data_IF_756013286488
#
_entry.id   IF_756013286488
#
_cell.length_a   1.000
_cell.length_b   1.000
_cell.length_c   1.000
_cell.angle_alpha   90.00
_cell.angle_beta   90.00
_cell.angle_gamma   90.00
#
_symmetry.space_group_name_H-M   'P 1'
#
loop_
_entity.id
_entity.type
_entity.pdbx_description
1 polymer ?
#
# COMPACT_ATOMS: atom_id res chain seq x y z
N UNK A 1 -29.20 -3.43 1.45
CA UNK A 1 -27.80 -3.51 2.09
C UNK A 1 -28.14 -3.96 3.23
N UNK A 2 -29.22 -3.91 3.79
CA UNK A 2 -29.93 -4.22 5.35
C UNK A 2 -29.27 -5.48 5.64
N UNK A 3 -29.89 -6.32 4.52
CA UNK A 3 -30.11 -8.11 5.25
C UNK A 3 -28.47 -8.69 5.05
N UNK A 4 -27.49 -8.15 4.79
CA UNK A 4 -25.99 -9.13 5.14
C UNK A 4 -25.60 -8.27 6.04
N UNK A 5 -25.81 -7.25 6.65
CA UNK A 5 -25.25 -6.87 8.01
C UNK A 5 -25.72 -7.51 9.22
N UNK A 6 -26.85 -7.80 8.52
CA UNK A 6 -27.81 -7.99 10.09
C UNK A 6 -27.56 -9.56 10.33
N UNK A 7 -27.30 -10.44 8.92
CA UNK A 7 -26.29 -11.71 9.04
C UNK A 7 -25.29 -11.70 9.53
N UNK A 8 -24.35 -10.88 9.06
CA UNK A 8 -23.20 -10.94 9.96
C UNK A 8 -23.39 -10.26 10.96
N UNK A 9 -23.75 -9.76 11.71
CA UNK A 9 -23.61 -9.38 13.18
C UNK A 9 -23.83 -10.27 13.58
N UNK A 10 -24.97 -11.19 13.10
CA UNK A 10 -25.74 -12.65 14.31
C UNK A 10 -24.62 -13.50 14.18
N UNK A 11 -24.08 -13.78 12.89
CA UNK A 11 -22.64 -14.72 13.10
C UNK A 11 -21.91 -14.18 14.16
N UNK A 12 -21.56 -12.95 13.99
CA UNK A 12 -20.54 -12.38 14.94
C UNK A 12 -21.20 -12.57 16.47
N UNK A 13 -22.26 -12.58 16.80
CA UNK A 13 -22.36 -12.54 18.09
C UNK A 13 -22.68 -14.17 18.29
N UNK A 14 -22.97 -14.92 17.47
CA UNK A 14 -22.48 -16.48 17.81
C UNK A 14 -21.26 -16.86 18.14
N UNK A 15 -20.05 -16.13 17.30
CA UNK A 15 -18.44 -16.25 18.09
C UNK A 15 -18.42 -15.70 19.25
N UNK A 16 -18.96 -14.45 19.20
CA UNK A 16 -18.13 -13.72 20.73
C UNK A 16 -19.37 -13.32 21.21
N UNK A 17 -20.22 -14.01 22.16
CA UNK A 17 -21.26 -13.92 22.38
C UNK A 17 -20.83 -12.73 23.81
N UNK A 18 -19.97 -12.26 24.45
CA UNK A 18 -19.57 -11.15 25.14
C UNK A 18 -18.86 -9.79 24.78
N UNK A 19 -19.14 -10.00 23.31
CA UNK A 19 -18.03 -8.73 22.71
C UNK A 19 -19.36 -7.99 21.58
N UNK A 20 -18.84 -6.66 22.20
CA UNK A 20 -19.44 -5.36 21.58
C UNK A 20 -19.03 -5.52 19.71
N UNK A 21 -19.86 -5.13 18.84
CA UNK A 21 -19.20 -5.30 17.19
C UNK A 21 -18.91 -3.90 17.41
N UNK A 22 -17.84 -3.24 17.43
CA UNK A 22 -16.74 -2.19 17.03
C UNK A 22 -16.37 -1.57 16.13
N UNK A 23 -17.45 -2.33 15.10
CA UNK A 23 -17.88 -2.15 13.45
C UNK A 23 -19.61 -1.03 13.36
N UNK A 24 -18.48 0.47 13.08
CA UNK A 24 -19.68 1.20 13.35
C UNK A 24 -19.67 1.62 11.67
N UNK A 25 -20.55 2.63 11.60
CA UNK A 25 -21.17 2.84 10.24
C UNK A 25 -20.04 4.07 9.17
N UNK A 26 -19.44 4.97 10.26
CA UNK A 26 -18.15 5.55 9.57
C UNK A 26 -17.02 4.39 9.42
N UNK A 27 -17.20 3.67 9.64
CA UNK A 27 -15.76 2.71 9.50
C UNK A 27 -16.39 1.51 7.79
N UNK A 28 -17.64 1.99 7.74
CA UNK A 28 -18.23 1.55 6.48
C UNK A 28 -17.89 2.53 5.16
N UNK A 29 -18.60 3.59 5.58
CA UNK A 29 -18.51 4.92 4.80
C UNK A 29 -17.04 5.22 4.31
N UNK A 30 -15.60 5.26 5.49
CA UNK A 30 -14.67 5.17 4.87
C UNK A 30 -13.74 3.85 4.49
N UNK A 31 -14.52 2.82 4.52
CA UNK A 31 -13.89 1.59 3.35
C UNK A 31 -14.49 2.26 2.11
N UNK A 32 -15.55 2.41 1.52
CA UNK A 32 -16.18 2.68 0.41
C UNK A 32 -15.81 3.85 -0.04
N UNK A 33 -14.95 4.94 0.51
CA UNK A 33 -14.65 5.97 0.11
C UNK A 33 -13.31 5.50 -0.34
N UNK A 34 -12.06 4.93 0.47
CA UNK A 34 -11.13 3.73 -0.10
C UNK A 34 -11.39 3.15 -1.30
N UNK A 35 -12.36 2.34 -1.46
CA UNK A 35 -12.90 1.33 -2.57
C UNK A 35 -12.85 2.60 -4.09
N UNK A 36 -13.36 3.74 -3.82
CA UNK A 36 -13.48 4.82 -4.83
C UNK A 36 -12.31 5.32 -5.42
N UNK A 37 -11.44 5.65 -4.37
CA UNK A 37 -9.76 6.21 -4.40
C UNK A 37 -8.87 5.23 -5.71
N UNK A 38 -8.71 4.27 -4.70
CA UNK A 38 -8.17 2.76 -5.35
C UNK A 38 -8.72 2.60 -6.94
N UNK A 39 -10.19 2.97 -7.08
CA UNK A 39 -10.79 3.20 -8.16
C UNK A 39 -10.16 3.84 -9.32
N UNK A 40 -10.16 4.97 -8.96
CA UNK A 40 -9.66 6.44 -9.61
C UNK A 40 -7.90 5.94 -9.75
N UNK A 41 -7.35 5.78 -8.71
CA UNK A 41 -5.95 5.27 -8.99
C UNK A 41 -5.75 4.38 -9.85
N UNK A 42 -6.68 2.80 -10.03
CA UNK A 42 -6.59 2.14 -11.18
C UNK A 42 -6.66 2.67 -12.32
N UNK A 43 -7.50 3.45 -13.03
CA UNK A 43 -7.99 4.11 -14.17
C UNK A 43 -6.08 4.59 -14.18
N UNK A 44 -6.09 5.79 -13.64
CA UNK A 44 -5.12 6.83 -13.86
C UNK A 44 -4.11 5.46 -14.39
N UNK A 45 -3.71 4.61 -13.43
CA UNK A 45 -2.64 3.78 -13.75
C UNK A 45 -2.65 3.04 -15.37
N UNK A 46 -3.76 2.73 -16.12
CA UNK A 46 -4.26 2.74 -17.30
C UNK A 46 -4.08 3.98 -18.12
N UNK A 47 -4.09 5.00 -17.83
CA UNK A 47 -4.20 6.28 -18.63
C UNK A 47 -2.38 6.71 -18.69
N UNK A 48 -1.74 6.20 -17.72
CA UNK A 48 -0.42 7.05 -17.43
C UNK A 48 0.30 6.44 -18.85
N UNK A 49 0.91 6.86 -18.72
CA UNK A 49 2.25 6.48 -20.04
C UNK A 49 3.36 5.38 -19.07
N UNK A 50 3.39 4.34 -19.68
CA UNK A 50 4.65 3.32 -18.62
C UNK A 50 5.78 3.50 -19.86
N UNK A 51 6.76 3.54 -19.09
CA UNK A 51 8.50 3.13 -19.32
C UNK A 51 8.68 2.05 -20.43
N UNK A 52 8.88 1.87 -21.49
CA UNK A 52 9.00 1.10 -22.17
C UNK A 52 9.98 -0.11 -21.90
N UNK A 53 10.74 0.30 -20.55
CA UNK A 53 11.71 -0.48 -19.27
C UNK A 53 11.23 -1.65 -18.05
N UNK A 54 10.01 -0.58 -18.08
CA UNK A 54 9.11 -0.81 -16.87
C UNK A 54 8.90 -2.31 -16.35
N UNK A 55 9.37 -3.25 -15.74
CA UNK A 55 8.91 -4.53 -15.68
C UNK A 55 8.71 -4.89 -14.03
N UNK A 56 7.07 -5.24 -14.06
CA UNK A 56 7.05 -5.99 -12.72
C UNK A 56 7.98 -7.49 -12.16
N UNK A 57 8.46 -7.13 -10.83
CA UNK A 57 9.07 -8.04 -10.40
C UNK A 57 8.70 -9.61 -10.39
N UNK A 58 9.21 -10.44 -11.09
CA UNK A 58 8.35 -11.84 -10.97
C UNK A 58 8.06 -12.23 -9.14
N UNK A 59 8.94 -12.38 -8.32
CA UNK A 59 8.78 -12.77 -7.20
C UNK A 59 7.15 -12.27 -6.46
N UNK A 60 7.16 -10.85 -6.94
CA UNK A 60 6.12 -10.38 -6.52
C UNK A 60 4.56 -10.24 -7.40
N UNK A 61 4.90 -10.60 -8.12
CA UNK A 61 3.67 -11.06 -9.01
C UNK A 61 3.37 -12.54 -8.92
N UNK A 62 4.28 -12.79 -7.99
CA UNK A 62 3.36 -14.65 -7.69
C UNK A 62 3.10 -14.07 -6.40
N UNK A 63 3.51 -13.59 -5.54
CA UNK A 63 3.19 -13.29 -4.12
C UNK A 63 1.52 -12.99 -4.45
N UNK A 64 1.85 -11.57 -5.26
CA UNK A 64 0.40 -10.89 -5.17
C UNK A 64 -0.61 -12.04 -5.79
N UNK A 65 -0.39 -12.66 -6.92
CA UNK A 65 -1.28 -13.64 -7.51
C UNK A 65 -1.96 -14.90 -6.67
N UNK A 66 -1.27 -15.12 -5.48
CA UNK A 66 -1.51 -16.03 -4.46
C UNK A 66 -2.09 -15.57 -3.64
N UNK A 67 -1.55 -14.39 -3.30
CA UNK A 67 -2.73 -14.48 -1.96
C UNK A 67 -4.17 -13.98 -2.93
N UNK A 68 -4.20 -13.20 -4.28
CA UNK A 68 -5.87 -13.17 -4.68
C UNK A 68 -6.47 -14.08 -5.08
N UNK A 69 -5.68 -15.46 -5.20
CA UNK A 69 -6.53 -16.77 -5.74
C UNK A 69 -6.73 -16.89 -4.09
N UNK A 70 -6.06 -16.89 -3.29
CA UNK A 70 -6.58 -17.36 -1.93
C UNK A 70 -7.88 -16.67 -1.74
N UNK A 71 -7.82 -15.27 -1.93
CA UNK A 71 -9.36 -14.10 -1.33
C UNK A 71 -10.42 -14.95 -2.30
N UNK A 72 -10.05 -14.83 -3.87
CA UNK A 72 -10.95 -15.69 -4.40
C UNK A 72 -11.51 -16.95 -3.73
N UNK A 73 -11.03 -17.98 -3.99
CA UNK A 73 -11.07 -18.79 -2.74
C UNK A 73 -11.84 -19.52 -2.14
N UNK A 74 -11.58 -18.41 -0.86
CA UNK A 74 -12.16 -17.97 0.26
C UNK A 74 -13.62 -17.58 0.06
N UNK A 75 -13.54 -16.72 -1.20
CA UNK A 75 -15.08 -16.15 -1.63
C UNK A 75 -16.16 -17.10 -2.01
N UNK A 76 -15.42 -18.12 -2.85
CA UNK A 76 -16.22 -19.13 -3.67
C UNK A 76 -16.80 -20.43 -2.07
N UNK A 77 -15.60 -20.76 -1.24
CA UNK A 77 -16.10 -21.44 0.23
C UNK A 77 -16.55 -20.79 0.87
N UNK A 78 -17.09 -19.71 1.12
CA UNK A 78 -17.84 -18.89 2.28
C UNK A 78 -19.33 -19.19 2.04
N UNK A 79 -20.59 -18.82 0.98
CA UNK A 79 -21.30 -19.67 0.42
C UNK A 79 -21.61 -20.95 0.09
N UNK A 80 -20.29 -21.67 0.12
CA UNK A 80 -20.85 -23.10 0.09
C UNK A 80 -20.86 -23.97 0.72
N UNK A 81 -19.87 -23.40 2.21
CA UNK A 81 -19.74 -24.46 3.39
C UNK A 81 -20.55 -23.37 4.42
N UNK A 82 -21.28 -24.50 5.12
CA UNK A 82 -22.19 -23.94 6.71
C UNK A 82 -21.50 -23.53 7.23
N UNK A 83 -20.22 -24.20 7.66
CA UNK A 83 -19.03 -24.15 8.66
C UNK A 83 -17.97 -22.55 8.97
N UNK A 84 -18.26 -22.12 7.21
CA UNK A 84 -17.84 -20.61 6.95
C UNK A 84 -18.29 -19.74 6.99
N UNK A 85 -17.73 -18.86 8.41
CA UNK A 85 -18.90 -17.20 8.51
C UNK A 85 -18.48 -16.18 7.48
N UNK A 86 -19.04 -15.78 6.86
CA UNK A 86 -18.36 -14.07 6.76
C UNK A 86 -17.48 -13.21 7.06
N UNK A 87 -17.49 -13.79 8.83
CA UNK A 87 -17.06 -12.75 9.57
C UNK A 87 -15.45 -13.53 9.49
N UNK A 88 -15.13 -14.96 9.18
CA UNK A 88 -13.93 -15.59 9.46
C UNK A 88 -13.35 -14.75 7.97
N UNK A 89 -13.99 -14.46 6.84
CA UNK A 89 -13.30 -14.11 5.42
C UNK A 89 -13.17 -13.05 5.78
N UNK A 90 -13.51 -11.93 6.55
CA UNK A 90 -13.20 -10.73 7.03
C UNK A 90 -11.90 -10.66 7.44
N UNK A 91 -11.90 -11.38 8.31
CA UNK A 91 -10.74 -11.58 9.29
C UNK A 91 -9.61 -12.19 8.39
N UNK A 92 -9.89 -12.81 7.48
CA UNK A 92 -8.92 -13.29 6.42
C UNK A 92 -8.27 -12.30 5.88
N UNK A 93 -9.25 -11.80 5.26
CA UNK A 93 -8.82 -10.09 3.99
C UNK A 93 -7.81 -9.44 4.98
N UNK A 94 -8.26 -9.22 6.06
CA UNK A 94 -7.48 -7.98 7.32
C UNK A 94 -6.10 -8.38 7.61
N UNK A 95 -6.22 -10.19 7.46
CA UNK A 95 -4.38 -10.51 7.55
C UNK A 95 -4.14 -10.24 6.11
N UNK A 96 -4.38 -10.65 5.24
CA UNK A 96 -4.11 -10.53 3.85
C UNK A 96 -3.24 -8.93 3.36
N UNK A 97 -4.41 -7.77 3.92
CA UNK A 97 -4.16 -6.69 4.00
C UNK A 97 -2.79 -6.68 5.05
N UNK A 98 -2.83 -6.89 5.66
CA UNK A 98 -1.27 -6.65 6.95
C UNK A 98 -0.47 -7.01 6.11
N UNK A 99 -0.05 -8.75 5.55
CA UNK A 99 1.11 -8.81 4.95
C UNK A 99 1.48 -8.31 3.86
N UNK A 100 0.62 -7.73 3.06
CA UNK A 100 0.78 -7.46 1.41
C UNK A 100 1.21 -5.57 2.19
N UNK A 101 1.35 -5.20 3.13
CA UNK A 101 1.45 -3.67 3.66
C UNK A 101 2.79 -4.04 4.31
N UNK A 102 3.53 -5.03 4.98
CA UNK A 102 4.70 -5.27 5.31
C UNK A 102 5.00 -5.35 3.92
N UNK A 103 4.72 -6.14 3.05
CA UNK A 103 5.41 -6.16 2.23
C UNK A 103 5.97 -5.62 0.74
N UNK A 104 4.97 -4.66 0.90
CA UNK A 104 5.33 -3.29 0.13
C UNK A 104 6.21 -2.58 0.60
N UNK A 105 5.84 -2.23 1.92
CA UNK A 105 6.43 -1.41 2.51
C UNK A 105 8.29 -1.44 2.67
N UNK A 106 8.33 -2.54 2.83
CA UNK A 106 9.66 -3.18 3.22
C UNK A 106 10.36 -2.68 2.01
N UNK A 107 10.60 -3.17 1.27
CA UNK A 107 11.80 -2.48 -0.51
C UNK A 107 10.73 -1.08 -0.59
N UNK A 108 10.28 -0.42 -0.23
CA UNK A 108 9.89 0.93 -0.21
C UNK A 108 10.73 1.62 0.99
N UNK A 109 10.80 1.36 2.30
CA UNK A 109 11.38 1.98 3.05
C UNK A 109 13.03 1.82 2.32
N UNK A 110 14.01 0.82 2.18
CA UNK A 110 15.28 0.08 1.55
C UNK A 110 15.67 1.03 0.36
N UNK A 111 14.61 1.33 -0.70
CA UNK A 111 14.82 2.35 -1.22
C UNK A 111 15.11 3.69 -1.48
N UNK A 112 13.67 4.42 -0.41
CA UNK A 112 14.34 5.18 0.42
C UNK A 112 15.44 5.72 0.99
N UNK A 113 15.91 4.30 1.29
CA UNK A 113 17.23 4.24 2.32
C UNK A 113 18.29 4.85 1.43
N UNK A 114 18.25 3.57 0.20
CA UNK A 114 19.26 3.06 -0.68
C UNK A 114 19.42 5.19 -1.14
N UNK A 115 18.30 5.45 -1.64
CA UNK A 115 18.49 6.59 -2.95
C UNK A 115 18.61 7.87 -2.13
N UNK A 116 18.55 7.71 -0.66
CA UNK A 116 18.98 9.40 0.16
C UNK A 116 17.63 10.07 -0.31
N UNK A 117 16.54 9.72 -0.90
CA UNK A 117 15.86 11.14 -1.63
C UNK A 117 14.89 9.93 -1.16
N UNK A 118 13.33 11.12 -0.61
CA UNK A 118 11.94 10.40 -1.07
C UNK A 118 11.18 11.02 -2.23
N UNK A 119 11.84 11.99 -2.79
CA UNK A 119 11.17 12.39 -4.00
C UNK A 119 10.26 11.88 -5.03
N UNK A 120 9.67 11.66 -5.35
CA UNK A 120 8.92 11.33 -6.37
C UNK A 120 7.11 10.29 -5.98
N UNK A 121 7.35 10.00 -4.46
CA UNK A 121 6.56 9.62 -3.82
C UNK A 121 5.36 10.48 -2.88
N UNK A 122 4.01 10.12 -2.68
CA UNK A 122 3.13 10.76 -2.17
C UNK A 122 2.81 10.63 -1.01
N UNK A 123 3.50 12.09 0.07
CA UNK A 123 3.53 11.00 1.69
C UNK A 123 2.34 11.28 2.19
N UNK A 124 1.23 12.04 1.11
CA UNK A 124 -0.05 12.43 1.77
C UNK A 124 -0.80 11.15 2.21
N UNK A 125 -0.57 9.82 1.07
CA UNK A 125 -0.98 8.43 1.60
C UNK A 125 -0.55 8.06 2.89
N UNK A 126 0.09 8.02 3.26
CA UNK A 126 0.95 7.75 4.63
C UNK A 126 0.32 8.25 6.03
N UNK A 127 0.06 10.02 5.97
CA UNK A 127 -0.58 10.96 6.79
C UNK A 127 -1.81 9.90 6.71
N UNK A 128 -2.30 9.57 5.47
CA UNK A 128 -3.88 9.29 5.69
C UNK A 128 -4.28 8.04 6.38
N UNK A 129 -2.77 6.89 6.46
CA UNK A 129 -3.04 5.61 6.68
C UNK A 129 -2.51 5.62 8.46
N UNK A 130 -1.79 6.90 9.03
CA UNK A 130 -1.33 7.36 9.89
C UNK A 130 -2.57 7.36 10.56
N UNK A 131 -3.27 8.97 10.36
CA UNK A 131 -4.48 9.10 10.71
C UNK A 131 -5.39 8.15 11.14
N UNK A 132 -6.05 7.68 9.90
CA UNK A 132 -6.94 6.32 9.70
C UNK A 132 -7.01 5.43 10.94
N UNK A 133 -5.45 4.92 11.42
CA UNK A 133 -5.26 3.99 12.15
C UNK A 133 -5.04 4.25 13.66
N UNK A 134 -4.77 5.31 13.73
CA UNK A 134 -4.68 6.10 15.23
C UNK A 134 -6.49 6.39 15.57
N UNK A 135 -6.95 7.30 14.88
CA UNK A 135 -8.56 7.67 14.70
C UNK A 135 -9.30 5.86 15.06
N UNK A 136 -8.64 4.93 14.47
CA UNK A 136 -9.21 3.76 14.54
C UNK A 136 -8.92 3.18 16.07
N UNK A 137 -7.52 3.25 16.88
CA UNK A 137 -7.24 3.00 17.96
C UNK A 137 -8.04 4.07 18.92
N UNK A 138 -8.41 5.35 18.53
CA UNK A 138 -9.21 6.15 19.75
C UNK A 138 -10.87 5.95 19.64
N UNK A 139 -11.18 5.42 18.56
CA UNK A 139 -12.56 4.81 18.33
C UNK A 139 -12.85 3.58 19.19
N UNK A 140 -11.62 3.06 19.72
CA UNK A 140 -12.01 1.87 20.15
C UNK A 140 -11.61 1.85 21.74
N UNK A 141 -10.93 2.82 21.66
CA UNK A 141 -10.44 3.52 23.47
C UNK A 141 -11.98 3.81 23.76
N UNK A 142 -12.37 4.66 23.35
CA UNK A 142 -13.87 5.50 23.28
C UNK A 142 -14.52 4.90 23.52
N UNK A 143 -14.87 3.32 22.65
CA UNK A 143 -15.88 3.03 22.97
C UNK A 143 -15.51 1.58 24.14
N UNK A 144 -14.61 1.60 24.44
CA UNK A 144 -14.48 0.95 25.70
C UNK A 144 -14.37 1.55 26.58
N UNK A 145 -13.95 2.51 27.13
CA UNK A 145 -14.55 3.69 27.80
C UNK A 145 -15.83 3.88 28.50
N UNK A 146 -16.67 3.86 26.93
CA UNK A 146 -18.03 4.54 27.28
C UNK A 146 -18.92 3.38 27.70
N UNK A 147 -18.69 1.18 27.15
CA UNK A 147 -19.19 0.39 27.65
C UNK A 147 -18.25 -0.51 28.82
N UNK A 148 -17.39 -0.12 29.63
CA UNK A 148 -16.92 -0.13 30.87
C UNK A 148 -16.22 -1.79 30.37
N UNK A 149 -15.61 -1.92 29.01
CA UNK A 149 -15.45 -2.97 29.05
C UNK A 149 -13.64 -3.11 27.76
N UNK A 150 -13.28 -2.77 28.78
CA UNK A 150 -11.56 -2.36 28.78
C UNK A 150 -10.62 -3.75 28.14
N UNK A 151 -11.71 -5.09 28.53
CA UNK A 151 -11.02 -6.50 28.33
C UNK A 151 -11.17 -6.51 26.83
N UNK A 152 -12.60 -5.64 25.98
CA UNK A 152 -12.81 -6.16 25.03
C UNK A 152 -11.75 -5.73 23.72
N UNK A 153 -10.60 -4.93 24.45
CA UNK A 153 -10.16 -3.89 23.69
C UNK A 153 -8.68 -4.53 22.97
N UNK A 154 -8.37 -5.71 24.29
CA UNK A 154 -7.09 -6.61 24.06
C UNK A 154 -7.76 -7.82 23.44
N UNK A 155 -9.07 -8.20 23.51
CA UNK A 155 -9.62 -9.63 22.91
C UNK A 155 -9.90 -9.68 21.26
N UNK A 156 -10.13 -8.19 21.08
CA UNK A 156 -9.67 -7.94 19.27
C UNK A 156 -8.19 -7.83 18.86
N UNK A 157 -7.06 -8.78 18.94
CA UNK A 157 -6.30 -8.60 18.71
C UNK A 157 -6.07 -8.34 16.88
N UNK A 158 -7.02 -8.68 16.67
CA UNK A 158 -6.79 -8.38 14.61
C UNK A 158 -6.90 -7.02 14.34
N UNK A 159 -7.75 -5.83 15.55
CA UNK A 159 -8.06 -4.66 15.48
C UNK A 159 -6.86 -3.81 15.79
N UNK A 160 -6.69 -3.99 17.30
CA UNK A 160 -5.61 -3.19 17.61
C UNK A 160 -4.23 -3.90 16.92
N UNK A 161 -3.50 -5.07 16.26
CA UNK A 161 -2.95 -5.28 15.67
C UNK A 161 -2.64 -4.33 14.07
N UNK A 162 -3.78 -4.26 13.81
CA UNK A 162 -3.99 -3.45 12.35
C UNK A 162 -3.40 -2.15 13.00
N UNK A 163 -4.36 -1.35 13.88
CA UNK A 163 -3.49 0.03 13.97
C UNK A 163 -2.01 0.37 14.88
N UNK A 164 -1.43 -0.71 14.96
CA UNK A 164 0.07 -0.69 15.46
C UNK A 164 0.80 -0.72 14.27
N UNK A 165 0.44 -1.76 13.77
CA UNK A 165 1.75 -2.46 12.55
C UNK A 165 1.40 -1.02 11.70
N UNK A 166 0.35 -0.53 11.35
CA UNK A 166 0.09 0.87 10.48
C UNK A 166 0.97 2.13 11.34
N UNK A 167 0.41 2.24 12.31
CA UNK A 167 1.26 3.54 13.42
C UNK A 167 2.17 3.27 13.26
N UNK A 168 3.65 1.84 13.21
CA UNK A 168 5.04 1.61 13.42
C UNK A 168 5.82 1.89 11.79
N UNK A 169 4.76 1.17 10.50
CA UNK A 169 5.61 1.87 9.20
C UNK A 169 4.96 2.98 9.01
N UNK A 170 4.26 3.88 9.30
CA UNK A 170 4.24 4.74 9.25
C UNK A 170 5.29 6.04 9.65
N UNK A 171 5.62 5.50 11.20
CA UNK A 171 6.98 6.45 11.94
C UNK A 171 8.15 6.46 11.22
N UNK A 172 8.29 5.22 10.64
CA UNK A 172 10.02 5.04 9.45
C UNK A 172 9.52 6.00 8.10
N UNK A 173 8.59 5.90 7.56
CA UNK A 173 8.13 6.69 6.65
C UNK A 173 8.29 8.15 7.35
N UNK A 174 7.74 8.61 8.49
CA UNK A 174 7.80 10.48 8.99
C UNK A 174 9.35 10.37 9.13
N UNK A 175 10.42 9.34 9.54
CA UNK A 175 11.50 9.82 9.95
C UNK A 175 12.39 9.78 8.55
N UNK A 176 12.51 8.93 7.64
CA UNK A 176 12.91 9.44 6.27
C UNK A 176 12.62 10.34 5.91
N UNK A 177 11.46 10.50 5.50
CA UNK A 177 10.51 11.65 5.03
C UNK A 177 11.14 13.28 5.31
N UNK A 178 10.92 13.60 6.69
CA UNK A 178 10.87 15.05 7.38
C UNK A 178 11.94 15.05 8.22
N UNK A 179 12.96 14.22 8.49
CA UNK A 179 14.13 13.63 9.16
C UNK A 179 15.06 14.17 8.54
N UNK A 180 15.28 13.00 7.67
CA UNK A 180 16.55 12.50 7.64
C UNK A 180 17.13 12.37 5.65
N UNK A 181 16.19 12.30 5.15
CA UNK A 181 16.30 13.40 3.21
C UNK A 181 15.79 14.41 3.25
N UNK A 182 15.17 15.68 4.16
CA UNK A 182 14.93 16.90 3.82
C UNK A 182 15.55 17.49 2.91
N UNK A 183 15.06 18.05 1.77
CA UNK A 183 15.96 18.42 0.29
C UNK A 183 16.83 18.00 -0.56
N UNK A 184 17.08 16.82 -0.22
CA UNK A 184 18.04 16.02 -1.15
C UNK A 184 17.26 15.85 -2.63
N UNK A 185 18.11 16.80 -3.04
CA UNK A 185 18.05 16.76 -4.60
C UNK A 185 17.63 15.41 -5.72
N UNK A 186 16.65 15.34 -6.37
CA UNK A 186 16.79 14.02 -7.08
C UNK A 186 18.17 13.55 -8.16
N UNK A 187 18.78 12.89 -7.68
CA UNK A 187 19.59 12.18 -7.96
C UNK A 187 18.57 11.30 -9.31
N UNK A 188 18.29 11.66 -10.77
CA UNK A 188 17.87 11.39 -12.04
C UNK A 188 19.42 10.86 -12.39
N UNK A 189 19.19 9.48 -12.86
CA UNK A 189 20.27 8.57 -13.47
C UNK A 189 21.14 9.40 -14.39
N UNK A 190 21.79 10.60 -14.07
CA UNK A 190 22.58 11.27 -15.47
C UNK A 190 23.71 9.89 -16.24
N UNK A 191 23.57 9.26 -15.46
CA UNK A 191 24.41 7.94 -15.93
C UNK A 191 23.90 6.97 -17.78
N UNK A 192 22.39 7.08 -17.34
CA UNK A 192 22.24 7.12 -18.73
C UNK A 192 22.18 7.75 -20.04
N UNK A 193 22.17 9.46 -19.33
CA UNK A 193 21.68 10.11 -20.51
C UNK A 193 23.07 10.79 -21.10
N UNK A 194 24.28 10.74 -20.59
CA UNK A 194 25.52 11.08 -21.09
C UNK A 194 26.10 9.98 -21.73
N UNK A 195 25.32 8.74 -21.82
CA UNK A 195 25.88 7.87 -22.60
C UNK A 195 25.29 7.69 -24.06
N UNK A 196 24.04 7.89 -23.89
CA UNK A 196 23.51 7.95 -25.14
C UNK A 196 23.29 9.65 -26.26
N UNK A 197 23.78 10.33 -25.15
CA UNK A 197 23.95 11.63 -25.37
C UNK A 197 26.01 12.21 -26.22
N UNK A 198 26.71 11.02 -25.97
CA UNK A 198 28.26 11.32 -25.91
C UNK A 198 28.93 10.16 -27.65
N UNK A 199 27.59 9.30 -27.70
CA UNK A 199 28.23 8.54 -28.41
C UNK A 199 28.28 8.79 -30.07
N UNK A 200 27.50 9.89 -30.93
CA UNK A 200 27.00 10.14 -32.01
C UNK A 200 27.32 11.39 -32.66
N UNK A 201 27.68 12.31 -32.01
CA UNK A 201 28.17 13.74 -32.49
C UNK A 201 30.05 13.70 -32.36
N UNK A 202 30.37 12.79 -32.05
CA UNK A 202 32.47 12.76 -31.68
C UNK A 202 33.04 12.10 -33.16
N UNK A 203 31.78 11.18 -34.06
CA UNK A 203 32.46 10.71 -35.18
C UNK A 203 32.24 11.42 -36.69
N UNK A 204 31.11 12.16 -36.88
CA UNK A 204 30.80 13.20 -37.32
C UNK A 204 31.70 14.51 -37.45
N UNK A 205 31.83 15.15 -36.35
CA UNK A 205 33.14 16.16 -36.27
C UNK A 205 34.36 15.75 -37.00
N UNK A 206 35.21 14.39 -36.38
CA UNK A 206 36.26 14.14 -36.50
C UNK A 206 36.34 13.52 -38.18
N UNK A 207 35.28 13.21 -39.10
CA UNK A 207 35.07 13.10 -40.50
C UNK A 207 34.89 14.39 -41.06
N UNK A 208 34.41 15.46 -40.57
CA UNK A 208 34.58 16.99 -41.39
C UNK A 208 35.67 17.53 -41.00
N UNK A 209 36.16 17.20 -39.83
CA UNK A 209 37.88 18.01 -39.75
C UNK A 209 39.03 17.24 -40.84
N UNK A 210 38.73 15.88 -40.53
CA UNK A 210 39.62 15.06 -41.70
C UNK A 210 39.43 15.52 -43.45
N UNK A 211 38.01 15.71 -43.56
CA UNK A 211 37.64 16.06 -44.83
C UNK A 211 38.20 17.43 -45.51
N UNK A 212 38.06 18.36 -44.57
CA UNK A 212 38.78 19.59 -44.91
C UNK A 212 40.19 19.69 -44.97
N UNK A 213 40.53 19.19 -44.29
CA UNK A 213 42.06 19.08 -44.02
C UNK A 213 42.50 18.33 -45.52
N UNK A 214 42.06 17.32 -46.15
CA UNK A 214 42.38 16.80 -47.24
C UNK A 214 41.80 17.75 -48.76
N UNK A 215 41.13 18.75 -48.53
CA UNK A 215 40.79 19.76 -49.71
C UNK A 215 41.64 20.75 -49.99
N UNK A 216 42.29 20.94 -48.87
CA UNK A 216 43.46 22.15 -48.60
C UNK A 216 45.10 21.48 -49.07
N UNK A 217 45.09 20.09 -49.29
CA UNK A 217 46.56 19.49 -49.67
C UNK A 217 46.09 19.50 -51.39
#
# INVERSE_FOLDING_TARGET
>A
MSLSSLSLQSQYYQRHPMTVLHVRLNDVIFALYGVICVGIQIIQCIFYKRGDKQRVSTPCMIISSLLLLSAVIWLILVPTVDKLLWVDFLYWLSYIKLAITAIKYTPQLYTNYKLRSTEGWSIWQVILDFTGGSLSILQMFLLAANYDDWKSVLTDPSKLGLGLLSIFFNIFFFIQHYFLYRGAPMKIEEKELVKEGGGDNDKDKKNSYDNEAATHM
#
